data_IF_702558708801
#
_entry.id   IF_702558708801
#
_cell.length_a   1.000
_cell.length_b   1.000
_cell.length_c   1.000
_cell.angle_alpha   90.00
_cell.angle_beta   90.00
_cell.angle_gamma   90.00
#
_symmetry.space_group_name_H-M   'P 1'
#
loop_
_entity.id
_entity.type
_entity.pdbx_description
1 polymer ?
#
# COMPACT_ATOMS: atom_id res chain seq x y z
N UNK A 1 32.38 94.84 15.57
CA UNK A 1 31.27 94.82 14.79
C UNK A 1 30.63 93.53 14.70
N UNK A 2 29.29 93.17 15.46
CA UNK A 2 27.65 93.90 15.28
C UNK A 2 27.78 93.54 13.38
N UNK A 3 26.38 92.79 13.45
CA UNK A 3 25.27 92.57 13.95
C UNK A 3 24.47 91.73 12.43
N UNK A 4 23.39 90.77 12.73
CA UNK A 4 22.43 90.49 13.92
C UNK A 4 22.08 88.58 14.05
N UNK A 5 21.26 88.78 14.66
CA UNK A 5 19.99 87.12 14.79
C UNK A 5 18.51 87.58 14.93
N UNK A 6 17.61 87.42 15.01
CA UNK A 6 17.03 85.31 15.32
C UNK A 6 15.80 85.29 14.42
N UNK A 7 16.06 83.96 14.69
CA UNK A 7 14.36 83.46 14.66
C UNK A 7 14.47 82.37 13.83
N UNK A 8 13.19 81.29 13.69
CA UNK A 8 12.16 80.89 14.98
C UNK A 8 12.15 79.59 14.18
N UNK A 9 12.14 78.51 15.56
CA UNK A 9 11.78 77.05 15.31
C UNK A 9 10.12 76.87 15.05
N UNK A 10 9.77 75.63 14.35
CA UNK A 10 8.45 75.29 14.43
C UNK A 10 8.32 73.69 14.00
N UNK A 11 7.39 73.25 15.00
CA UNK A 11 6.99 72.14 15.02
C UNK A 11 5.85 71.71 13.52
N UNK A 12 5.86 70.89 13.21
CA UNK A 12 4.26 70.16 12.05
C UNK A 12 4.11 69.48 12.96
N UNK A 13 2.71 69.10 13.42
CA UNK A 13 1.92 68.25 13.54
C UNK A 13 0.40 68.13 12.96
N UNK A 14 0.11 66.74 12.36
CA UNK A 14 -0.80 66.58 11.47
C UNK A 14 -2.42 67.95 11.91
N UNK A 15 -2.41 67.85 10.30
CA UNK A 15 -4.13 67.40 10.10
C UNK A 15 -4.32 66.91 8.11
N UNK A 16 -5.07 65.89 8.65
CA UNK A 16 -5.68 65.36 7.82
C UNK A 16 -6.39 65.54 6.35
N UNK A 17 -6.07 65.82 5.33
CA UNK A 17 -7.37 65.58 4.00
C UNK A 17 -7.68 63.91 3.46
N UNK A 18 -9.09 63.59 3.04
CA UNK A 18 -9.42 62.14 3.11
C UNK A 18 -9.75 62.28 1.90
N UNK A 19 -9.05 60.97 1.39
CA UNK A 19 -9.21 61.07 -0.49
C UNK A 19 -10.28 59.42 -0.30
N UNK A 20 -11.14 58.91 -0.69
CA UNK A 20 -11.91 57.66 -0.61
C UNK A 20 -11.47 57.30 -1.62
N UNK A 21 -10.57 55.90 -1.97
CA UNK A 21 -10.56 54.99 -3.42
C UNK A 21 -10.72 53.58 -2.31
N UNK A 22 -11.87 53.23 -3.09
CA UNK A 22 -12.40 51.72 -3.07
C UNK A 22 -11.45 50.71 -3.55
N UNK A 23 -10.66 50.19 -3.00
CA UNK A 23 -9.60 49.30 -3.33
C UNK A 23 -9.81 47.97 -3.15
N UNK A 24 -10.62 47.41 -4.29
CA UNK A 24 -11.44 46.38 -4.42
C UNK A 24 -10.46 45.00 -4.27
N UNK A 25 -10.41 44.72 -3.60
CA UNK A 25 -9.43 43.40 -3.13
C UNK A 25 -9.39 42.27 -4.52
N UNK A 26 -9.08 42.10 -5.52
CA UNK A 26 -8.77 41.01 -6.62
C UNK A 26 -7.98 40.46 -5.92
N UNK A 27 -8.02 39.61 -5.34
CA UNK A 27 -7.09 38.09 -5.09
C UNK A 27 -6.50 37.59 -5.91
N UNK A 28 -5.23 37.89 -6.40
CA UNK A 28 -4.70 37.38 -7.57
C UNK A 28 -4.08 36.11 -7.17
N UNK A 29 -4.92 35.03 -7.53
CA UNK A 29 -4.13 33.67 -7.18
C UNK A 29 -3.11 33.20 -7.79
N UNK A 30 -2.05 33.51 -6.70
CA UNK A 30 -0.34 32.68 -7.03
C UNK A 30 -0.65 31.91 -7.83
N UNK A 31 0.17 32.04 -8.84
CA UNK A 31 0.31 31.08 -9.79
C UNK A 31 1.77 30.11 -9.39
N UNK A 32 1.21 28.56 -9.44
CA UNK A 32 1.85 27.23 -8.76
C UNK A 32 3.56 27.17 -9.12
N UNK A 33 4.04 27.73 -8.24
CA UNK A 33 5.71 27.34 -8.38
C UNK A 33 6.40 26.21 -9.19
N UNK A 34 7.21 26.63 -10.01
CA UNK A 34 7.89 25.50 -10.95
C UNK A 34 8.88 24.88 -10.57
N UNK A 35 8.20 23.71 -10.60
CA UNK A 35 8.72 22.30 -9.84
C UNK A 35 9.62 21.61 -9.53
N UNK A 36 9.23 21.29 -8.22
CA UNK A 36 9.91 21.07 -6.97
C UNK A 36 9.66 19.46 -7.17
N UNK A 37 10.70 18.74 -6.88
CA UNK A 37 11.28 17.28 -7.09
C UNK A 37 11.02 16.60 -6.19
N UNK A 38 9.89 16.13 -6.07
CA UNK A 38 9.72 15.22 -4.58
C UNK A 38 9.76 13.82 -4.58
N UNK A 39 10.55 13.10 -3.61
CA UNK A 39 10.45 11.29 -3.44
C UNK A 39 9.30 11.13 -3.42
N UNK A 40 8.58 11.50 -2.45
CA UNK A 40 6.70 10.71 -2.37
C UNK A 40 5.98 10.68 -3.46
N UNK A 41 5.32 10.14 -4.35
CA UNK A 41 4.05 10.02 -5.16
C UNK A 41 3.75 11.08 -4.49
N UNK A 42 2.68 11.60 -5.58
CA UNK A 42 1.50 12.47 -5.02
C UNK A 42 0.41 11.76 -4.43
N UNK A 43 0.16 10.42 -5.11
CA UNK A 43 -0.65 9.94 -3.87
C UNK A 43 -0.53 9.61 -2.56
N UNK A 44 0.45 9.52 -2.14
CA UNK A 44 0.88 9.49 -0.74
C UNK A 44 0.94 10.69 0.12
N UNK A 45 1.34 12.05 -0.51
CA UNK A 45 1.15 13.06 -0.06
C UNK A 45 -0.40 13.46 -0.20
N UNK A 46 -1.43 13.43 -0.81
CA UNK A 46 -2.64 13.80 -0.50
C UNK A 46 -2.98 12.73 0.49
N UNK A 47 -2.85 11.81 1.09
CA UNK A 47 -3.53 11.12 1.97
C UNK A 47 -2.83 11.64 3.46
N UNK A 48 -1.76 12.53 3.44
CA UNK A 48 -1.71 13.58 4.40
C UNK A 48 -2.55 14.21 5.22
N UNK A 49 -3.17 15.32 4.59
CA UNK A 49 -4.07 16.66 4.79
C UNK A 49 -5.39 15.70 5.13
N UNK A 50 -6.49 14.52 4.87
CA UNK A 50 -6.95 13.44 5.48
C UNK A 50 -6.55 12.95 7.03
N UNK A 51 -5.40 13.24 7.42
CA UNK A 51 -5.10 12.65 8.69
C UNK A 51 -5.65 13.56 9.95
N UNK A 52 -5.67 14.88 9.42
CA UNK A 52 -6.09 16.02 10.30
C UNK A 52 -7.62 16.70 10.45
N UNK A 53 -8.09 15.57 9.51
CA UNK A 53 -9.93 15.84 8.76
C UNK A 53 -10.60 15.10 9.46
N UNK A 54 -9.85 13.91 10.10
CA UNK A 54 -11.22 12.58 10.70
C UNK A 54 -12.61 13.65 11.67
N UNK A 55 -12.29 13.98 12.11
CA UNK A 55 -13.79 14.69 13.08
C UNK A 55 -14.78 15.66 12.11
N UNK A 56 -14.27 15.82 11.08
CA UNK A 56 -15.42 16.62 9.65
C UNK A 56 -16.57 16.65 9.13
N UNK A 57 -16.44 14.77 8.48
CA UNK A 57 -16.92 14.08 7.44
C UNK A 57 -18.29 13.60 7.77
N UNK A 58 -19.08 13.94 9.05
CA UNK A 58 -20.38 13.27 9.44
C UNK A 58 -21.08 13.91 8.75
N UNK A 59 -21.20 14.87 8.27
CA UNK A 59 -22.50 15.92 7.49
C UNK A 59 -22.13 15.89 5.90
N UNK A 60 -21.53 15.68 5.15
CA UNK A 60 -20.90 15.96 4.04
C UNK A 60 -21.61 15.03 2.84
N UNK A 61 -22.40 13.67 3.22
CA UNK A 61 -22.29 12.23 2.34
C UNK A 61 -23.86 12.31 1.67
N UNK A 62 -24.67 13.82 0.49
CA UNK A 62 -25.67 13.71 0.09
C UNK A 62 -25.38 14.56 -0.68
N UNK A 63 -25.51 14.28 -2.20
CA UNK A 63 -25.32 14.78 -3.43
C UNK A 63 -23.67 15.21 -3.39
N UNK A 64 -22.85 14.93 -4.64
CA UNK A 64 -23.16 14.38 -6.13
C UNK A 64 -21.98 13.25 -6.54
N UNK A 65 -22.70 12.77 -8.01
CA UNK A 65 -22.31 11.44 -8.01
C UNK A 65 -21.66 11.83 -9.50
N UNK A 66 -19.73 11.94 -9.65
CA UNK A 66 -19.53 11.70 -11.33
C UNK A 66 -18.38 11.12 -10.94
N UNK A 67 -18.40 9.51 -10.97
CA UNK A 67 -17.95 8.90 -11.81
C UNK A 67 -16.02 8.95 -12.23
N UNK A 68 -15.71 9.33 -11.18
CA UNK A 68 -14.16 8.71 -10.24
C UNK A 68 -14.04 7.45 -9.58
N UNK A 69 -14.59 6.08 -9.70
CA UNK A 69 -14.17 5.20 -9.18
C UNK A 69 -12.71 5.24 -9.24
N UNK A 70 -11.74 6.38 -8.08
CA UNK A 70 -10.89 5.90 -7.43
C UNK A 70 -10.52 4.92 -6.91
N UNK A 71 -9.83 4.13 -7.36
CA UNK A 71 -9.88 2.51 -7.67
C UNK A 71 -9.28 2.52 -5.98
N UNK A 72 -9.75 1.67 -5.13
CA UNK A 72 -9.45 1.42 -3.22
C UNK A 72 -8.26 0.85 -3.53
N UNK A 73 -7.37 0.77 -4.37
CA UNK A 73 -6.18 -0.69 -4.53
C UNK A 73 -4.82 0.38 -3.46
N UNK A 74 -4.88 1.18 -3.73
CA UNK A 74 -4.19 2.23 -1.68
C UNK A 74 -4.45 1.17 -0.86
N UNK A 75 -3.33 0.09 -0.27
CA UNK A 75 -3.88 -0.58 1.17
C UNK A 75 -3.74 0.44 1.94
N UNK A 76 -4.58 0.89 2.33
CA UNK A 76 -4.65 1.28 3.97
C UNK A 76 -5.52 0.91 4.91
N UNK A 77 -4.58 0.84 5.96
CA UNK A 77 -5.13 0.20 7.64
C UNK A 77 -4.65 0.91 8.37
N UNK A 78 -5.36 0.66 9.80
CA UNK A 78 -5.01 1.36 10.89
C UNK A 78 -3.97 2.51 11.18
N UNK A 79 -4.17 3.53 10.32
CA UNK A 79 -3.26 4.24 10.07
C UNK A 79 -1.98 4.62 8.89
N UNK A 80 -1.86 3.22 8.25
CA UNK A 80 -0.53 2.97 7.72
C UNK A 80 -1.04 3.09 6.76
N UNK A 81 -0.13 3.05 5.24
CA UNK A 81 -0.28 2.33 3.62
C UNK A 81 0.97 1.75 3.51
N UNK A 82 0.52 0.63 2.95
CA UNK A 82 1.76 -0.09 1.68
C UNK A 82 2.55 0.86 0.64
N UNK A 83 4.13 0.82 1.05
CA UNK A 83 4.46 1.49 0.54
C UNK A 83 5.46 0.53 -0.51
N UNK A 84 6.29 1.11 -1.74
CA UNK A 84 7.27 0.67 -2.41
C UNK A 84 8.30 1.55 -2.31
N UNK A 85 9.29 1.49 -1.80
CA UNK A 85 10.31 2.63 -1.84
C UNK A 85 11.94 2.27 -2.52
N UNK A 86 12.19 3.08 -2.97
CA UNK A 86 13.31 2.58 -3.67
C UNK A 86 14.58 3.41 -3.52
N UNK A 87 16.16 2.45 -3.07
CA UNK A 87 17.69 2.88 -2.27
C UNK A 87 18.27 3.51 -3.68
N UNK A 88 18.94 4.92 -2.93
CA UNK A 88 19.98 5.43 -4.42
C UNK A 88 21.36 4.21 -3.61
N UNK A 89 21.00 3.57 -3.04
CA UNK A 89 22.08 2.28 -2.89
C UNK A 89 21.57 1.28 -3.38
N UNK A 90 22.62 0.28 -4.08
CA UNK A 90 22.30 -1.08 -5.30
C UNK A 90 21.81 -1.98 -4.00
N UNK A 91 21.76 -2.05 -2.70
CA UNK A 91 20.76 -2.78 -1.84
C UNK A 91 19.93 -1.40 -1.23
N UNK A 92 19.14 -2.14 -0.47
CA UNK A 92 17.80 -1.23 0.08
C UNK A 92 18.11 -1.11 1.46
N UNK A 93 18.91 -2.63 2.10
CA UNK A 93 18.84 -2.82 3.16
C UNK A 93 18.60 -1.96 4.41
N UNK A 94 19.91 -0.53 4.14
CA UNK A 94 19.92 0.39 5.30
C UNK A 94 18.59 1.42 5.25
N UNK A 95 18.34 1.49 4.34
CA UNK A 95 17.14 2.12 3.62
C UNK A 95 15.95 1.30 4.16
N UNK A 96 16.05 -0.16 4.60
CA UNK A 96 14.48 -0.89 5.23
C UNK A 96 15.11 -0.83 6.95
N UNK A 97 16.23 -0.89 7.56
CA UNK A 97 16.42 -0.34 8.64
C UNK A 97 15.96 0.89 9.01
N UNK A 98 16.19 2.47 8.02
CA UNK A 98 15.78 3.38 8.63
C UNK A 98 14.25 3.52 8.07
N UNK A 99 14.06 3.28 7.60
CA UNK A 99 12.03 3.43 7.36
C UNK A 99 11.87 2.40 8.48
N UNK A 100 12.14 1.06 8.85
CA UNK A 100 11.66 0.39 10.45
C UNK A 100 11.93 1.75 11.68
N UNK A 101 12.94 2.28 11.86
CA UNK A 101 13.22 3.29 12.66
C UNK A 101 12.08 5.00 12.73
N UNK A 102 11.85 4.44 11.74
CA UNK A 102 10.47 5.68 11.12
C UNK A 102 9.04 4.81 11.43
N UNK A 103 9.45 3.62 11.76
CA UNK A 103 7.92 2.77 12.03
C UNK A 103 6.86 2.05 10.87
N UNK A 104 8.22 1.87 10.44
CA UNK A 104 7.86 0.50 8.90
C UNK A 104 7.44 -0.59 9.42
N UNK A 105 6.56 -1.42 9.59
CA UNK A 105 5.76 -3.03 9.62
C UNK A 105 5.96 -4.06 8.70
N UNK A 106 6.20 -4.54 9.00
CA UNK A 106 6.30 -6.42 7.56
C UNK A 106 7.29 -5.50 6.50
N UNK A 107 8.31 -4.60 6.88
CA UNK A 107 9.06 -4.52 5.65
C UNK A 107 10.12 -5.63 5.34
N UNK A 108 9.94 -5.74 3.75
CA UNK A 108 10.93 -6.69 3.39
C UNK A 108 11.79 -5.86 2.13
N UNK A 109 13.12 -6.43 1.55
CA UNK A 109 13.90 -6.04 0.75
C UNK A 109 13.84 -6.97 -0.19
N UNK A 110 14.00 -5.98 -1.69
CA UNK A 110 14.71 -6.92 -2.84
C UNK A 110 15.49 -6.11 -3.71
N UNK A 111 16.96 -6.62 -3.81
CA UNK A 111 17.58 -5.52 -4.52
C UNK A 111 17.82 -4.43 -3.73
N UNK A 112 17.00 -3.19 -4.54
CA UNK A 112 17.05 -1.56 -4.41
C UNK A 112 15.70 -1.55 -3.90
N UNK A 113 15.07 -2.17 -3.78
CA UNK A 113 13.48 -2.05 -3.53
C UNK A 113 13.41 -2.18 -2.44
N UNK A 114 12.46 -1.32 -1.39
CA UNK A 114 11.79 -1.77 -0.39
C UNK A 114 10.77 -1.99 0.07
N UNK A 115 9.60 -2.65 0.92
CA UNK A 115 8.13 -2.73 0.32
C UNK A 115 7.72 -2.83 1.90
N UNK A 116 7.16 -2.23 2.57
CA UNK A 116 6.01 -2.39 3.61
C UNK A 116 4.82 -1.64 3.71
N UNK A 117 4.43 -1.50 5.66
CA UNK A 117 3.65 -0.69 5.97
C UNK A 117 3.81 0.52 6.82
N UNK A 118 3.90 1.85 5.79
CA UNK A 118 3.93 2.90 6.78
C UNK A 118 3.34 3.86 7.36
N UNK A 119 3.40 4.37 8.41
CA UNK A 119 2.53 5.40 9.34
C UNK A 119 2.29 6.47 8.18
N UNK A 120 0.96 6.83 8.17
CA UNK A 120 0.56 8.07 7.01
C UNK A 120 0.97 9.64 8.00
N UNK A 121 0.46 9.74 9.45
CA UNK A 121 1.47 10.68 10.05
C UNK A 121 2.83 10.69 9.62
N UNK A 122 3.50 9.85 9.34
CA UNK A 122 5.11 10.64 9.20
C UNK A 122 5.20 10.66 7.53
N UNK A 123 4.70 10.35 6.98
CA UNK A 123 5.26 10.25 5.24
C UNK A 123 6.03 11.66 5.19
N UNK A 124 5.80 13.05 5.57
CA UNK A 124 6.62 13.99 5.23
C UNK A 124 7.91 13.72 6.05
N UNK A 125 8.43 12.59 6.66
CA UNK A 125 9.82 12.34 7.39
C UNK A 125 10.96 11.74 6.03
N UNK A 126 9.82 11.23 5.33
CA UNK A 126 10.14 9.79 3.52
C UNK A 126 11.59 11.25 3.08
N UNK A 127 10.89 12.67 2.68
CA UNK A 127 11.06 13.34 1.86
C UNK A 127 13.06 13.83 2.58
N UNK A 128 13.18 13.49 3.85
CA UNK A 128 14.47 13.26 4.51
C UNK A 128 15.37 12.63 4.44
N UNK A 129 14.93 11.21 4.05
CA UNK A 129 15.61 10.03 3.90
C UNK A 129 17.23 10.38 2.58
N UNK A 130 18.24 10.64 3.09
CA UNK A 130 19.19 10.69 1.66
C UNK A 130 19.12 9.26 1.04
N UNK A 131 18.82 8.29 1.44
CA UNK A 131 19.06 6.86 1.21
C UNK A 131 18.40 7.02 -0.47
N UNK A 132 17.11 7.81 0.04
CA UNK A 132 15.72 7.55 -0.77
C UNK A 132 15.95 7.78 -1.90
N UNK A 133 15.63 7.39 -3.19
CA UNK A 133 15.20 7.80 -4.46
C UNK A 133 14.20 8.18 -4.41
N UNK A 134 13.14 7.55 -4.33
CA UNK A 134 11.23 7.73 -4.33
C UNK A 134 10.59 6.86 -3.91
N UNK A 135 9.63 6.99 -3.34
CA UNK A 135 8.50 6.07 -2.94
C UNK A 135 7.29 6.27 -3.50
N UNK A 136 6.09 4.89 -3.62
CA UNK A 136 5.15 5.23 -3.75
C UNK A 136 3.98 4.51 -2.75
N UNK A 137 2.94 4.59 -3.06
CA UNK A 137 2.18 3.46 -2.61
C UNK A 137 1.96 2.00 -3.12
N UNK A 138 2.45 1.13 -2.98
CA UNK A 138 2.48 -0.44 -3.12
C UNK A 138 0.78 -0.40 -3.27
N UNK A 139 0.35 -0.85 -4.39
CA UNK A 139 -1.05 -1.20 -4.75
C UNK A 139 -1.15 -2.63 -4.86
N UNK A 140 -2.38 -2.87 -4.00
CA UNK A 140 -2.82 -4.13 -3.71
C UNK A 140 -2.97 -5.01 -5.15
N UNK A 141 -2.17 -6.49 -5.42
CA UNK A 141 -2.23 -6.81 -6.74
C UNK A 141 -4.11 -7.17 -7.13
N UNK A 142 -4.20 -7.39 -8.21
CA UNK A 142 -5.67 -7.37 -9.13
C UNK A 142 -5.95 -9.16 -9.03
N UNK A 143 -6.53 -9.44 -7.93
CA UNK A 143 -7.18 -10.59 -7.89
C UNK A 143 -8.60 -10.60 -8.53
N UNK A 144 -8.54 -12.00 -9.10
CA UNK A 144 -10.09 -11.85 -10.12
C UNK A 144 -11.06 -13.24 -9.22
N UNK A 145 -10.98 -13.05 -7.88
CA UNK A 145 -11.79 -14.06 -7.01
C UNK A 145 -13.64 -13.87 -7.35
N UNK A 146 -13.53 -15.54 -7.97
CA UNK A 146 -15.47 -15.31 -8.15
C UNK A 146 -15.70 -16.37 -7.22
N UNK A 147 -16.99 -16.22 -6.48
CA UNK A 147 -17.49 -16.66 -5.41
C UNK A 147 -18.19 -17.87 -6.66
N UNK A 148 -17.30 -18.96 -6.35
CA UNK A 148 -17.65 -20.42 -7.40
C UNK A 148 -17.26 -21.41 -6.38
N UNK A 149 -18.08 -22.38 -5.53
CA UNK A 149 -17.72 -23.91 -5.11
C UNK A 149 -17.67 -24.85 -6.27
N UNK A 150 -15.91 -25.33 -6.65
CA UNK A 150 -15.27 -26.39 -7.35
C UNK A 150 -16.01 -27.04 -8.91
N UNK A 151 -16.32 -26.11 -9.37
CA UNK A 151 -17.11 -26.42 -10.94
C UNK A 151 -16.20 -26.88 -11.92
N UNK A 152 -15.05 -25.84 -11.38
CA UNK A 152 -13.63 -26.08 -12.19
C UNK A 152 -13.25 -27.15 -12.65
N UNK A 153 -13.50 -28.24 -11.61
CA UNK A 153 -12.09 -29.67 -11.93
C UNK A 153 -13.06 -30.33 -12.93
N UNK A 154 -14.16 -30.30 -13.00
CA UNK A 154 -15.46 -31.04 -13.76
C UNK A 154 -15.33 -30.31 -15.56
N UNK A 155 -15.46 -29.08 -15.23
CA UNK A 155 -14.99 -28.05 -16.25
C UNK A 155 -14.16 -28.48 -17.52
N UNK A 156 -12.96 -28.41 -16.58
CA UNK A 156 -11.38 -29.24 -17.40
C UNK A 156 -11.33 -31.02 -17.40
N UNK A 157 -12.60 -31.57 -16.85
CA UNK A 157 -12.05 -32.85 -17.32
C UNK A 157 -11.00 -33.44 -15.92
N UNK A 158 -10.88 -32.80 -14.99
CA UNK A 158 -9.64 -33.19 -14.74
C UNK A 158 -9.85 -34.38 -13.48
N UNK A 159 -11.46 -34.67 -12.87
CA UNK A 159 -11.40 -35.73 -12.48
C UNK A 159 -11.75 -37.02 -13.73
N UNK A 160 -12.15 -36.82 -15.10
CA UNK A 160 -11.84 -37.74 -15.86
C UNK A 160 -10.33 -38.39 -16.17
N UNK A 161 -9.62 -37.46 -16.38
CA UNK A 161 -7.47 -37.61 -16.75
C UNK A 161 -7.56 -38.47 -15.15
N UNK A 162 -7.74 -37.35 -13.37
CA UNK A 162 -7.70 -38.24 -12.36
C UNK A 162 -7.43 -39.88 -12.43
N UNK A 163 -8.88 -40.35 -13.05
CA UNK A 163 -9.53 -40.92 -13.10
C UNK A 163 -8.99 -42.81 -14.09
N UNK A 164 -9.02 -41.88 -15.36
CA UNK A 164 -7.99 -42.64 -16.38
C UNK A 164 -7.03 -42.97 -16.28
N UNK A 165 -5.83 -42.08 -15.25
CA UNK A 165 -5.09 -41.84 -15.33
C UNK A 165 -3.67 -42.69 -13.85
N UNK A 166 -4.86 -42.35 -13.27
CA UNK A 166 -4.52 -42.28 -11.53
C UNK A 166 -3.52 -41.28 -11.18
N UNK A 167 -3.92 -40.43 -11.77
CA UNK A 167 -3.08 -39.21 -11.50
C UNK A 167 -3.22 -38.05 -10.40
N UNK A 168 -2.59 -37.83 -9.37
CA UNK A 168 -2.59 -37.59 -7.98
C UNK A 168 -2.05 -36.13 -7.90
N UNK A 169 -1.18 -36.06 -8.29
CA UNK A 169 -0.27 -34.90 -7.98
C UNK A 169 1.46 -35.44 -7.43
N UNK A 170 1.36 -36.72 -6.98
CA UNK A 170 2.42 -37.12 -5.95
C UNK A 170 3.68 -36.77 -6.65
N UNK A 171 4.60 -36.22 -5.73
CA UNK A 171 5.98 -36.05 -6.63
C UNK A 171 6.14 -34.53 -6.56
N UNK A 172 5.23 -33.24 -7.29
CA UNK A 172 4.85 -32.40 -7.24
C UNK A 172 4.52 -31.72 -5.94
N UNK A 173 5.23 -30.44 -5.65
CA UNK A 173 4.90 -28.87 -5.21
C UNK A 173 4.18 -27.60 -5.14
N UNK A 174 3.35 -27.70 -5.00
CA UNK A 174 2.61 -26.23 -5.40
C UNK A 174 3.18 -25.06 -4.41
N UNK A 175 3.38 -24.22 -4.96
CA UNK A 175 3.22 -22.93 -4.46
C UNK A 175 2.43 -21.80 -4.82
N UNK A 176 1.31 -21.47 -3.87
CA UNK A 176 0.60 -20.55 -3.93
C UNK A 176 1.15 -19.09 -3.44
N UNK A 177 0.89 -18.09 -3.83
CA UNK A 177 1.41 -16.48 -3.47
C UNK A 177 0.32 -15.97 -3.83
N UNK A 178 -0.29 -15.61 -2.44
CA UNK A 178 -2.03 -14.64 -2.80
C UNK A 178 -1.68 -13.55 -1.09
N UNK A 179 -3.37 -13.72 -1.11
CA UNK A 179 -3.46 -12.65 0.21
C UNK A 179 -3.42 -13.39 1.65
N UNK A 180 -3.87 -13.77 2.03
CA UNK A 180 -3.94 -14.83 3.32
C UNK A 180 -4.27 -16.51 3.01
N UNK A 181 -3.72 -16.80 3.94
CA UNK A 181 -4.36 -18.64 3.70
C UNK A 181 -5.36 -18.49 5.46
N UNK A 182 -4.72 -18.21 6.45
CA UNK A 182 -5.66 -18.51 7.63
C UNK A 182 -5.99 -16.81 8.68
N UNK A 183 -6.63 -15.71 7.72
CA UNK A 183 -7.40 -14.73 8.52
C UNK A 183 -8.48 -15.17 8.95
N UNK A 184 -9.12 -16.05 8.35
CA UNK A 184 -10.00 -17.37 9.32
C UNK A 184 -9.69 -18.79 9.47
N UNK A 185 -9.39 -18.38 10.71
CA UNK A 185 -9.36 -19.94 11.35
C UNK A 185 -9.88 -21.08 11.34
N UNK A 186 -10.81 -20.83 11.46
CA UNK A 186 -12.31 -21.38 11.84
C UNK A 186 -12.62 -21.95 9.94
N UNK A 187 -12.33 -21.05 9.32
CA UNK A 187 -12.51 -21.84 7.94
C UNK A 187 -11.61 -22.40 7.98
N UNK A 188 -10.25 -22.57 7.64
CA UNK A 188 -9.19 -23.50 7.74
C UNK A 188 -9.73 -24.80 8.16
N UNK A 189 -10.02 -24.46 9.82
CA UNK A 189 -10.67 -26.06 10.19
C UNK A 189 -11.70 -26.34 9.43
N UNK A 190 -12.79 -25.65 9.42
CA UNK A 190 -14.12 -26.07 8.24
C UNK A 190 -13.08 -27.25 7.24
N UNK A 191 -12.48 -26.62 6.16
CA UNK A 191 -12.12 -26.93 5.27
C UNK A 191 -11.03 -28.28 5.37
N UNK A 192 -10.31 -28.15 6.28
CA UNK A 192 -9.31 -29.46 6.85
C UNK A 192 -10.84 -30.45 7.21
N UNK A 193 -11.81 -29.83 7.91
CA UNK A 193 -12.58 -31.39 8.35
C UNK A 193 -13.86 -31.83 7.36
N UNK A 194 -14.13 -30.98 6.38
CA UNK A 194 -14.75 -31.54 5.38
C UNK A 194 -13.73 -32.36 4.19
N UNK A 195 -12.29 -32.25 4.22
CA UNK A 195 -11.34 -32.28 3.52
C UNK A 195 -11.43 -32.29 1.91
N UNK A 196 -11.74 -30.34 2.35
CA UNK A 196 -11.89 -29.50 0.64
C UNK A 196 -9.89 -29.06 1.12
N UNK A 197 -9.56 -29.26 2.44
CA UNK A 197 -8.01 -29.04 2.29
C UNK A 197 -7.49 -30.00 3.36
N UNK A 198 -6.18 -30.09 2.91
CA UNK A 198 -4.87 -30.86 3.49
C UNK A 198 -4.39 -30.29 4.34
N UNK A 199 -4.64 -31.11 5.56
CA UNK A 199 -4.17 -31.07 6.86
C UNK A 199 -2.82 -30.74 6.69
N UNK A 200 -2.07 -30.46 6.48
CA UNK A 200 -0.32 -30.54 6.10
C UNK A 200 0.10 -29.71 5.09
N UNK A 201 -0.18 -28.05 4.79
CA UNK A 201 -0.15 -26.91 3.64
C UNK A 201 1.30 -26.46 4.61
N UNK A 202 2.18 -25.88 4.04
CA UNK A 202 3.28 -25.48 4.92
C UNK A 202 3.20 -23.99 4.28
N UNK A 203 2.74 -23.14 5.63
CA UNK A 203 2.61 -22.02 5.81
C UNK A 203 3.71 -21.22 5.72
N UNK A 204 4.81 -20.91 4.91
CA UNK A 204 5.93 -20.17 4.39
C UNK A 204 5.76 -18.26 5.32
N UNK A 205 4.34 -17.52 4.85
CA UNK A 205 4.20 -15.85 4.86
C UNK A 205 2.57 -16.02 4.98
N UNK A 206 2.46 -15.45 5.72
CA UNK A 206 0.42 -14.98 5.81
C UNK A 206 0.33 -14.06 7.19
N UNK A 207 -0.30 -13.72 6.50
CA UNK A 207 -1.78 -12.20 7.62
C UNK A 207 -2.70 -12.49 8.37
N UNK A 208 -2.92 -11.70 9.60
CA UNK A 208 -4.30 -11.86 9.95
C UNK A 208 -5.00 -11.52 9.76
N UNK A 209 -5.25 -10.41 8.55
CA UNK A 209 -6.28 -10.23 7.59
C UNK A 209 -6.30 -10.05 6.25
N UNK A 210 -6.96 -10.93 5.49
CA UNK A 210 -7.22 -10.79 4.17
C UNK A 210 -8.67 -11.07 3.84
N UNK A 211 -8.44 -11.78 2.78
CA UNK A 211 -9.65 -12.38 2.27
C UNK A 211 -9.91 -14.22 2.33
N UNK A 212 -8.57 -14.53 2.10
CA UNK A 212 -8.44 -16.06 2.21
C UNK A 212 -8.48 -16.66 0.86
N UNK A 213 -7.81 -15.83 -0.14
CA UNK A 213 -8.20 -16.22 -1.41
C UNK A 213 -7.48 -17.58 -1.52
N UNK A 214 -6.18 -17.09 -0.66
CA UNK A 214 -4.91 -18.22 -1.06
C UNK A 214 -5.50 -19.80 -0.33
N UNK A 215 -6.16 -19.60 0.35
CA UNK A 215 -7.45 -21.16 1.39
C UNK A 215 -7.64 -21.78 -0.12
N UNK A 216 -8.99 -20.34 -0.94
CA UNK A 216 -9.45 -20.97 -1.70
C UNK A 216 -8.50 -21.40 -2.54
N UNK A 217 -7.36 -21.07 -3.67
CA UNK A 217 -6.20 -21.37 -4.08
C UNK A 217 -5.90 -22.99 -3.86
N UNK A 218 -6.02 -22.99 -2.16
CA UNK A 218 -5.37 -24.51 -1.72
C UNK A 218 -6.17 -25.64 -1.65
N UNK A 219 -7.66 -25.12 -1.65
CA UNK A 219 -8.98 -25.90 -1.83
C UNK A 219 -8.76 -26.69 -3.47
N UNK A 220 -8.67 -25.42 -4.48
CA UNK A 220 -8.73 -25.82 -5.65
C UNK A 220 -7.47 -26.32 -6.00
N UNK A 221 -6.18 -26.30 -5.76
CA UNK A 221 -5.11 -27.43 -5.60
C UNK A 221 -5.60 -28.60 -5.48
N UNK A 222 -6.56 -29.19 -4.34
CA UNK A 222 -6.57 -30.22 -3.50
C UNK A 222 -7.30 -31.09 -4.23
N UNK A 223 -8.82 -30.24 -4.46
CA UNK A 223 -9.66 -30.98 -5.66
C UNK A 223 -8.62 -31.61 -7.26
N UNK A 224 -7.58 -31.21 -7.79
CA UNK A 224 -7.18 -31.01 -9.03
C UNK A 224 -6.10 -31.85 -8.75
N UNK A 225 -5.13 -31.98 -7.64
CA UNK A 225 -4.16 -32.70 -7.29
C UNK A 225 -3.85 -33.08 -5.56
N UNK A 226 -4.90 -34.01 -5.18
CA UNK A 226 -4.96 -34.43 -3.29
C UNK A 226 -3.79 -35.28 -3.20
N UNK A 227 -2.68 -35.53 -4.10
CA UNK A 227 -1.37 -35.81 -3.57
C UNK A 227 -0.21 -35.43 -4.06
N UNK A 228 -0.47 -33.92 -4.44
CA UNK A 228 0.32 -32.74 -4.20
C UNK A 228 0.68 -32.55 -2.78
N UNK A 229 1.99 -31.71 -2.70
CA UNK A 229 2.00 -30.75 -1.70
C UNK A 229 1.72 -29.37 -1.89
N UNK A 230 1.55 -28.60 -0.77
CA UNK A 230 1.01 -27.17 -1.00
C UNK A 230 1.91 -26.61 0.01
N UNK A 231 2.58 -25.72 -0.32
CA UNK A 231 3.17 -24.56 0.69
C UNK A 231 2.41 -23.37 -0.17
N UNK A 232 2.42 -22.16 0.98
CA UNK A 232 1.73 -20.81 0.73
C UNK A 232 2.50 -19.67 1.52
N UNK A 233 2.70 -19.05 0.26
CA UNK A 233 3.62 -17.37 0.78
C UNK A 233 2.21 -16.15 0.79
N UNK A 234 2.16 -15.00 1.58
CA UNK A 234 1.51 -13.93 1.13
C UNK A 234 2.58 -12.81 -0.05
N UNK A 235 1.43 -12.63 -0.42
CA UNK A 235 1.90 -11.54 -1.67
C UNK A 235 2.26 -10.07 -1.39
N UNK A 236 1.77 -10.05 0.28
CA UNK A 236 1.86 -8.71 0.53
C UNK A 236 3.11 -8.00 1.52
N UNK A 237 3.07 -7.21 1.62
CA UNK A 237 2.55 -6.19 1.38
C UNK A 237 3.00 -5.40 0.05
N UNK A 238 4.08 -5.39 -0.99
CA UNK A 238 4.74 -4.81 -2.27
C UNK A 238 5.45 -5.78 -2.63
N UNK A 239 6.08 -4.85 -3.82
CA UNK A 239 6.81 -6.23 -4.46
C UNK A 239 8.02 -6.33 -4.35
N UNK A 240 8.69 -6.21 -3.18
CA UNK A 240 9.69 -6.72 -2.44
C UNK A 240 9.85 -7.70 -1.64
N UNK A 241 8.05 -7.90 -1.02
CA UNK A 241 7.84 -9.24 -0.52
C UNK A 241 6.76 -10.22 -1.77
N UNK A 242 6.72 -9.53 -2.35
CA UNK A 242 6.39 -10.44 -3.33
C UNK A 242 7.29 -11.48 -4.08
N UNK A 243 8.28 -10.24 -5.22
CA UNK A 243 9.48 -11.53 -5.06
C UNK A 243 10.39 -12.24 -3.97
N UNK A 244 10.48 -11.73 -3.13
CA UNK A 244 10.93 -13.02 -1.97
C UNK A 244 10.24 -13.98 -1.82
N UNK A 245 8.87 -14.04 -1.89
CA UNK A 245 7.90 -15.12 -1.71
C UNK A 245 8.20 -15.79 -2.65
N UNK A 246 8.36 -15.43 -3.71
CA UNK A 246 8.50 -16.38 -5.27
C UNK A 246 9.99 -17.30 -5.04
N UNK A 247 10.62 -16.51 -4.41
CA UNK A 247 12.17 -16.97 -4.46
C UNK A 247 11.90 -18.06 -2.84
N UNK A 248 10.81 -18.08 -1.94
CA UNK A 248 10.85 -18.64 -0.44
C UNK A 248 10.32 -19.68 -0.81
N UNK A 249 9.10 -19.63 -1.61
CA UNK A 249 8.35 -21.02 -2.35
C UNK A 249 9.30 -21.81 -3.15
N UNK A 250 10.25 -21.50 -4.11
CA UNK A 250 10.92 -22.22 -4.72
C UNK A 250 11.95 -23.20 -3.99
N UNK A 251 12.92 -22.33 -2.96
CA UNK A 251 13.49 -22.93 -1.40
C UNK A 251 13.11 -23.64 -0.93
N UNK A 252 11.46 -23.58 -0.54
CA UNK A 252 10.71 -24.75 0.01
C UNK A 252 10.17 -26.00 -0.90
N UNK A 253 11.16 -25.83 -2.09
CA UNK A 253 10.90 -27.16 -3.13
C UNK A 253 9.60 -27.16 -3.72
N UNK A 254 9.25 -25.93 -3.63
CA UNK A 254 7.50 -26.09 -4.90
C UNK A 254 8.01 -26.38 -6.31
N UNK A 255 8.05 -26.80 -7.29
CA UNK A 255 7.73 -26.89 -8.65
C UNK A 255 6.93 -26.67 -9.45
N UNK A 256 6.32 -25.91 -8.91
CA UNK A 256 5.13 -25.43 -10.10
C UNK A 256 4.41 -23.91 -9.06
#
# INVERSE_FOLDING_TARGET
MKQDLPGVMRNFIFLALICIHSNLGLAQASQPAKGIKYKTAAALRELQPQATSANARTNAIKTEASNFRKLNALQIKDNYVAIDAVSNLENGQELLQQLQQLGLKNGSVYGRMVSGFFPIGKIDKLETISQLNSVAPAYAPLRNSGKVESQGNAAIKADVVQKMYRLTGVGSKIGILSDTYGADADGVAAGIASGDLPGDVQILSDFDEGTDEGRAMAETVHDVAPGAKIAFHSAYPGQAAFANGIINLAEAGCNI
#
